data_IF_306235943399
#
_entry.id   IF_306235943399
#
_cell.length_a   1.000
_cell.length_b   1.000
_cell.length_c   1.000
_cell.angle_alpha   90.00
_cell.angle_beta   90.00
_cell.angle_gamma   90.00
#
_symmetry.space_group_name_H-M   'P 1'
#
loop_
_entity.id
_entity.type
_entity.pdbx_description
1 polymer ?
#
# COMPACT_ATOMS: atom_id res chain seq x y z
N UNK A 1 -9.33 -27.48 51.34
CA UNK A 1 -9.00 -25.85 51.68
C UNK A 1 -8.18 -25.53 51.77
N UNK A 2 -6.79 -25.93 52.28
CA UNK A 2 -5.72 -25.17 52.27
C UNK A 2 -4.70 -25.10 51.26
N UNK A 3 -5.19 -25.97 50.66
CA UNK A 3 -4.39 -26.00 49.17
C UNK A 3 -4.53 -24.73 48.43
N UNK A 4 -6.00 -24.83 48.15
CA UNK A 4 -6.75 -23.47 47.32
C UNK A 4 -6.27 -22.05 47.59
N UNK A 5 -6.15 -21.87 48.86
CA UNK A 5 -5.35 -20.54 49.09
C UNK A 5 -3.61 -20.14 48.89
N UNK A 6 -2.94 -21.54 48.27
CA UNK A 6 -1.37 -21.36 48.10
C UNK A 6 -1.55 -21.10 47.04
N UNK A 7 -1.91 -21.64 45.65
CA UNK A 7 -2.56 -21.23 44.18
C UNK A 7 -2.89 -19.81 44.05
N UNK A 8 -3.87 -19.34 45.06
CA UNK A 8 -4.15 -18.08 44.54
C UNK A 8 -3.09 -17.14 45.17
N UNK A 9 -2.37 -17.26 46.50
CA UNK A 9 -1.29 -17.08 46.66
C UNK A 9 -0.25 -16.59 46.44
N UNK A 10 0.24 -17.50 45.12
CA UNK A 10 1.37 -18.02 44.23
C UNK A 10 1.05 -17.31 42.90
N UNK A 11 0.06 -17.21 42.50
CA UNK A 11 -1.04 -16.65 41.27
C UNK A 11 -0.94 -15.46 41.09
N UNK A 12 -1.36 -14.37 42.92
CA UNK A 12 -1.39 -13.20 43.03
C UNK A 12 0.07 -12.15 43.11
N UNK A 13 1.13 -13.29 43.42
CA UNK A 13 2.26 -12.92 43.88
C UNK A 13 2.86 -13.27 42.22
N UNK A 14 3.11 -13.74 41.52
CA UNK A 14 3.21 -14.08 40.29
C UNK A 14 2.32 -12.88 38.78
N UNK A 15 1.59 -12.27 39.44
CA UNK A 15 0.62 -11.28 38.69
C UNK A 15 1.26 -9.89 39.43
N UNK A 16 1.53 -9.95 40.62
CA UNK A 16 2.38 -8.87 41.59
C UNK A 16 3.47 -8.74 41.21
N UNK A 17 4.53 -9.54 40.50
CA UNK A 17 5.86 -9.97 40.46
C UNK A 17 5.60 -9.71 38.89
N UNK A 18 4.99 -10.07 37.84
CA UNK A 18 4.86 -9.79 36.48
C UNK A 18 4.24 -8.13 36.70
N UNK A 19 3.41 -7.38 37.32
CA UNK A 19 2.83 -5.96 37.55
C UNK A 19 4.36 -5.24 38.14
N UNK A 20 5.06 -5.46 38.70
CA UNK A 20 5.83 -5.08 39.27
C UNK A 20 7.08 -5.19 38.25
N UNK A 21 7.44 -6.01 37.46
CA UNK A 21 8.17 -6.11 36.93
C UNK A 21 8.30 -5.23 35.21
N UNK A 22 6.70 -5.19 34.96
CA UNK A 22 6.17 -4.32 33.87
C UNK A 22 6.56 -2.65 34.24
N UNK A 23 6.35 -2.33 35.68
CA UNK A 23 6.52 -0.94 36.23
C UNK A 23 7.95 -0.78 35.95
N UNK A 24 8.92 -1.88 36.96
CA UNK A 24 10.28 -1.59 36.83
C UNK A 24 10.76 -0.98 35.37
N UNK A 25 10.75 -2.06 33.77
CA UNK A 25 10.52 -1.78 32.88
C UNK A 25 10.28 -0.38 32.63
N UNK A 26 8.86 0.36 32.49
CA UNK A 26 8.28 1.80 32.41
C UNK A 26 9.26 2.46 32.92
N UNK A 27 9.53 2.50 34.40
CA UNK A 27 10.54 3.43 34.96
C UNK A 27 11.51 3.99 34.37
N UNK A 28 12.66 2.11 33.80
CA UNK A 28 13.81 2.50 33.38
C UNK A 28 13.82 3.12 31.64
N UNK A 29 12.55 2.51 31.32
CA UNK A 29 11.96 3.25 29.88
C UNK A 29 12.55 4.84 30.22
N UNK A 30 11.31 5.42 31.36
CA UNK A 30 11.49 6.82 31.55
C UNK A 30 12.89 7.34 31.83
N UNK A 31 13.83 6.73 32.88
CA UNK A 31 15.22 7.07 32.89
C UNK A 31 16.02 7.32 31.62
N UNK A 32 16.44 6.27 30.88
CA UNK A 32 16.67 6.41 29.53
C UNK A 32 16.41 7.15 28.66
N UNK A 33 14.74 7.20 29.12
CA UNK A 33 14.47 8.42 27.41
C UNK A 33 14.64 9.86 27.97
N UNK A 34 14.92 10.20 29.19
CA UNK A 34 15.01 11.46 30.05
C UNK A 34 16.60 11.94 30.30
N UNK A 35 17.49 10.83 30.08
CA UNK A 35 19.06 11.17 29.98
C UNK A 35 19.17 11.10 28.54
N UNK A 36 20.49 12.04 28.11
CA UNK A 36 21.04 12.13 26.85
C UNK A 36 22.03 11.57 27.09
N UNK A 37 23.10 11.12 28.27
CA UNK A 37 24.14 10.43 28.00
C UNK A 37 23.22 9.03 27.39
N UNK A 38 22.74 8.22 28.31
CA UNK A 38 22.06 7.41 27.69
C UNK A 38 21.37 6.71 26.36
N UNK A 39 20.73 7.54 26.20
CA UNK A 39 20.67 8.35 24.37
C UNK A 39 21.56 7.93 23.73
N UNK A 40 22.72 8.98 24.04
CA UNK A 40 24.06 9.17 22.94
C UNK A 40 24.73 7.52 23.16
N UNK A 41 24.75 6.76 24.23
CA UNK A 41 25.39 5.24 24.48
C UNK A 41 24.30 4.37 23.29
N UNK A 42 23.42 4.37 23.37
CA UNK A 42 22.50 3.43 22.74
C UNK A 42 22.53 4.01 21.14
N UNK A 43 22.87 5.04 20.70
CA UNK A 43 23.10 5.78 19.24
C UNK A 43 24.36 5.05 18.71
N UNK A 44 25.19 5.09 20.14
CA UNK A 44 26.78 4.83 19.69
C UNK A 44 26.51 2.83 18.99
N UNK A 45 25.76 2.02 20.56
CA UNK A 45 25.71 0.83 20.19
C UNK A 45 24.70 0.24 18.72
N UNK A 46 23.88 1.73 18.45
CA UNK A 46 23.02 1.09 17.22
C UNK A 46 23.43 0.95 15.62
N UNK A 47 25.02 2.18 16.16
CA UNK A 47 25.74 2.07 15.09
C UNK A 47 26.57 0.38 14.78
N UNK A 48 26.99 -0.28 15.72
CA UNK A 48 27.68 -1.05 16.14
C UNK A 48 26.86 -2.11 15.87
N UNK A 49 25.71 -2.58 16.51
CA UNK A 49 24.70 -3.66 16.55
C UNK A 49 23.78 -3.59 15.62
N UNK A 50 23.03 -3.19 14.66
CA UNK A 50 22.43 -3.39 13.71
C UNK A 50 20.97 -2.89 14.45
N UNK A 51 20.70 -1.76 15.12
CA UNK A 51 19.30 -0.99 15.05
C UNK A 51 18.66 -1.63 15.94
N UNK A 52 18.13 -2.80 16.94
CA UNK A 52 16.91 -3.38 17.23
C UNK A 52 16.31 -2.93 18.78
N UNK A 53 17.76 -2.03 19.57
CA UNK A 53 17.68 -1.69 20.83
C UNK A 53 17.07 0.07 20.48
N UNK A 54 17.29 0.02 19.68
CA UNK A 54 16.78 2.10 19.12
C UNK A 54 14.96 1.94 18.88
N UNK A 55 15.05 0.95 17.96
CA UNK A 55 13.73 0.27 17.42
C UNK A 55 12.60 -0.11 18.45
N UNK A 56 13.38 -0.65 19.74
CA UNK A 56 12.29 -1.27 20.60
C UNK A 56 12.07 -0.06 21.77
N UNK A 57 12.77 0.82 21.72
CA UNK A 57 13.00 1.77 22.65
C UNK A 57 11.76 3.08 22.30
N UNK A 58 11.79 3.26 20.80
CA UNK A 58 11.15 4.14 19.75
C UNK A 58 9.92 3.54 20.17
N UNK A 59 9.23 2.39 20.26
CA UNK A 59 8.18 1.65 19.94
C UNK A 59 7.51 1.60 21.54
N UNK A 60 8.32 0.87 22.34
CA UNK A 60 8.00 1.01 23.60
C UNK A 60 7.29 2.58 24.32
N UNK A 61 8.34 3.55 24.19
CA UNK A 61 8.21 4.39 24.24
C UNK A 61 7.08 5.46 23.57
N UNK A 62 6.83 4.66 22.50
CA UNK A 62 5.48 5.50 22.07
C UNK A 62 4.13 5.44 22.71
N UNK A 63 4.15 3.56 22.78
CA UNK A 63 3.40 3.19 23.11
C UNK A 63 2.97 3.55 25.03
N UNK A 64 3.76 3.91 25.64
CA UNK A 64 3.98 4.41 26.89
C UNK A 64 3.47 6.03 27.10
N UNK A 65 3.86 6.60 26.34
CA UNK A 65 3.55 8.28 25.63
C UNK A 65 1.80 7.76 25.53
N UNK A 66 1.33 7.28 24.71
CA UNK A 66 0.18 6.86 24.42
C UNK A 66 -1.26 6.76 25.43
N UNK A 67 -0.65 6.48 26.32
CA UNK A 67 -1.50 5.96 27.50
C UNK A 67 -1.29 7.34 28.08
N UNK A 68 -0.40 8.22 27.93
CA UNK A 68 -0.69 9.44 28.74
C UNK A 68 -1.36 11.21 28.96
N UNK A 69 -2.19 11.41 29.77
CA UNK A 69 -2.76 12.73 28.94
C UNK A 69 -2.27 13.82 28.61
N UNK A 70 -2.55 14.35 27.19
CA UNK A 70 -1.44 15.32 26.40
C UNK A 70 -1.32 16.38 27.06
N UNK A 71 -1.20 16.48 28.06
CA UNK A 71 -1.04 17.79 28.88
C UNK A 71 -0.90 17.67 29.78
N UNK A 72 -0.39 16.24 30.57
CA UNK A 72 0.39 15.81 31.45
C UNK A 72 2.04 16.18 31.28
N UNK A 73 2.82 16.51 32.29
CA UNK A 73 4.44 16.27 32.10
C UNK A 73 4.74 15.26 31.70
N UNK A 74 3.98 13.88 32.21
CA UNK A 74 4.67 12.59 31.75
C UNK A 74 4.81 12.28 29.92
N UNK A 75 3.29 12.53 29.57
CA UNK A 75 3.05 12.85 28.05
C UNK A 75 4.50 13.75 26.96
N UNK A 76 4.73 14.86 28.18
CA UNK A 76 6.14 15.80 27.37
C UNK A 76 7.27 15.63 27.48
N UNK A 77 7.42 14.59 28.51
CA UNK A 77 8.80 14.01 28.80
C UNK A 77 9.01 12.84 28.00
N UNK A 78 7.86 12.13 27.71
CA UNK A 78 8.18 10.63 26.60
C UNK A 78 8.39 11.25 25.70
N UNK A 79 7.53 12.74 24.78
CA UNK A 79 7.66 13.13 23.50
C UNK A 79 9.02 13.65 23.30
N UNK A 80 9.82 14.46 24.19
CA UNK A 80 10.97 15.06 24.16
C UNK A 80 12.22 13.81 24.25
N UNK A 81 12.15 13.01 24.67
CA UNK A 81 12.61 11.70 25.25
C UNK A 81 13.37 11.22 23.58
N UNK A 82 11.63 10.31 23.08
CA UNK A 82 11.50 10.18 22.16
C UNK A 82 12.28 11.03 20.60
N UNK A 83 12.24 12.09 20.61
CA UNK A 83 12.58 12.92 19.82
C UNK A 83 13.96 13.14 19.82
N UNK A 84 14.48 12.95 21.26
CA UNK A 84 16.34 13.10 21.14
C UNK A 84 16.42 11.62 21.05
N UNK A 85 16.06 10.57 21.23
CA UNK A 85 16.20 9.22 20.53
C UNK A 85 16.19 9.21 18.64
N UNK A 86 15.21 9.68 18.17
CA UNK A 86 14.98 9.87 17.39
C UNK A 86 16.58 10.64 16.18
N UNK A 87 16.87 11.78 17.01
CA UNK A 87 17.64 12.59 16.37
C UNK A 87 19.32 11.99 16.77
N UNK A 88 19.42 10.95 17.49
CA UNK A 88 20.73 10.22 17.82
C UNK A 88 20.94 9.58 17.15
N UNK A 89 19.38 8.79 16.38
CA UNK A 89 20.07 7.08 15.92
C UNK A 89 19.06 6.93 14.55
N UNK A 90 18.21 8.33 14.18
CA UNK A 90 17.43 8.34 12.80
C UNK A 90 16.82 7.40 13.13
N UNK A 91 16.34 6.51 14.01
CA UNK A 91 15.03 5.28 13.89
C UNK A 91 13.95 6.75 14.47
N UNK A 92 12.62 5.95 13.47
CA UNK A 92 11.50 6.92 13.54
C UNK A 92 10.43 6.19 14.28
N UNK A 93 9.78 7.04 14.98
CA UNK A 93 8.42 6.64 15.47
C UNK A 93 7.92 5.94 14.49
N UNK A 94 6.62 4.79 14.91
CA UNK A 94 6.07 4.37 14.45
C UNK A 94 4.71 5.08 13.43
N UNK A 95 4.79 5.15 11.90
CA UNK A 95 3.88 6.10 11.28
C UNK A 95 3.22 7.06 11.82
N UNK A 96 3.01 8.39 11.60
CA UNK A 96 2.24 9.46 11.96
C UNK A 96 0.86 8.88 12.63
N UNK A 97 0.39 9.53 13.94
CA UNK A 97 -1.28 9.27 14.53
C UNK A 97 -1.67 10.29 14.11
N UNK A 98 -2.37 11.00 13.13
CA UNK A 98 -3.23 12.12 12.87
C UNK A 98 -4.52 12.12 13.27
N UNK A 99 -4.46 11.17 14.73
CA UNK A 99 -6.01 10.95 14.82
C UNK A 99 -6.61 12.27 15.34
N UNK A 100 -5.67 13.61 15.74
CA UNK A 100 -6.04 14.94 16.47
C UNK A 100 -6.21 16.07 15.03
N UNK A 101 -5.17 15.52 13.80
CA UNK A 101 -4.96 16.28 13.10
C UNK A 101 -6.32 16.16 12.34
N UNK A 102 -7.13 15.51 11.60
CA UNK A 102 -8.05 14.82 10.55
C UNK A 102 -9.55 14.77 11.42
N UNK A 103 -9.92 15.84 10.48
CA UNK A 103 -11.35 15.49 10.71
C UNK A 103 -12.16 14.93 9.50
N UNK A 104 -13.09 14.36 9.56
CA UNK A 104 -13.90 13.41 8.75
C UNK A 104 -15.13 14.35 7.50
N UNK A 105 -14.86 13.95 6.52
CA UNK A 105 -15.75 15.40 5.51
C UNK A 105 -17.28 14.13 5.13
N UNK A 106 -17.85 14.25 6.37
CA UNK A 106 -19.28 13.34 6.24
C UNK A 106 -19.63 12.08 6.74
N UNK A 107 -20.74 11.85 6.65
CA UNK A 107 -21.09 9.83 7.28
C UNK A 107 -20.66 9.63 6.62
N UNK A 108 -20.94 9.53 5.43
CA UNK A 108 -20.82 8.19 4.26
C UNK A 108 -19.44 7.75 3.63
N UNK A 109 -19.10 7.15 3.42
CA UNK A 109 -17.93 6.69 2.44
C UNK A 109 -18.09 7.19 0.73
N UNK A 110 -17.38 7.44 0.07
CA UNK A 110 -17.20 8.18 -1.14
C UNK A 110 -17.18 6.89 -1.62
N UNK A 111 -16.28 5.80 -1.35
CA UNK A 111 -16.41 4.69 -1.97
C UNK A 111 -15.82 3.26 -1.17
N UNK A 112 -15.99 2.47 -1.73
CA UNK A 112 -16.32 0.90 -0.58
C UNK A 112 -15.88 0.03 -1.69
N UNK A 113 -15.05 -0.62 -1.02
CA UNK A 113 -14.35 -1.78 -2.08
C UNK A 113 -14.83 -3.43 -1.03
N UNK A 114 -14.63 -4.70 -1.29
CA UNK A 114 -14.41 -5.72 -0.80
C UNK A 114 -13.70 -5.85 0.90
N UNK A 115 -12.63 -5.12 1.08
CA UNK A 115 -11.78 -4.77 2.57
C UNK A 115 -12.09 -3.65 2.88
N UNK A 116 -12.44 -2.68 2.11
CA UNK A 116 -12.28 -1.07 2.67
C UNK A 116 -13.02 -0.62 2.43
N UNK A 117 -13.62 0.98 2.86
CA UNK A 117 -14.18 1.64 3.00
C UNK A 117 -13.44 3.11 2.63
N UNK A 118 -13.47 3.87 1.88
CA UNK A 118 -12.89 5.17 1.75
C UNK A 118 -13.68 6.46 1.85
N UNK A 119 -13.36 7.43 2.80
CA UNK A 119 -13.69 8.89 3.06
C UNK A 119 -13.14 9.51 2.71
N UNK A 120 -13.97 10.98 2.65
CA UNK A 120 -12.78 11.93 2.69
C UNK A 120 -13.06 13.16 3.88
N UNK A 121 -11.45 13.44 4.19
CA UNK A 121 -11.18 14.12 5.34
C UNK A 121 -10.44 15.52 4.80
N UNK A 122 -9.96 16.20 5.97
CA UNK A 122 -9.20 17.53 6.24
C UNK A 122 -8.28 17.31 6.82
N UNK A 123 -7.06 17.57 6.19
CA UNK A 123 -5.93 17.75 7.11
C UNK A 123 -5.53 18.82 7.25
N UNK A 124 -5.73 19.44 9.26
CA UNK A 124 -5.35 20.83 9.63
C UNK A 124 -5.95 21.95 9.09
N UNK A 125 -7.74 21.42 8.82
CA UNK A 125 -8.60 22.81 8.06
C UNK A 125 -8.15 23.22 6.82
N UNK A 126 -7.33 22.35 5.94
CA UNK A 126 -7.48 22.95 4.74
C UNK A 126 -7.09 21.69 3.23
N UNK A 127 -5.75 20.95 3.92
CA UNK A 127 -5.97 19.73 3.18
C UNK A 127 -6.95 18.92 2.83
N UNK A 128 -7.26 18.49 1.63
CA UNK A 128 -7.80 17.56 1.58
C UNK A 128 -6.95 16.16 1.72
N UNK A 129 -7.79 15.22 2.55
CA UNK A 129 -6.97 13.57 2.27
C UNK A 129 -7.89 12.53 1.87
N UNK A 130 -7.75 11.79 2.21
CA UNK A 130 -8.38 9.92 1.64
C UNK A 130 -8.11 9.65 2.92
N UNK A 131 -9.11 8.92 3.37
CA UNK A 131 -9.34 8.09 4.85
C UNK A 131 -9.68 6.44 4.54
N UNK A 132 -8.60 5.65 4.21
CA UNK A 132 -8.70 4.27 4.07
C UNK A 132 -8.94 3.33 5.25
N UNK A 133 -10.43 3.28 5.81
CA UNK A 133 -10.55 2.53 6.68
C UNK A 133 -10.59 0.67 6.30
N UNK A 134 -10.04 -0.25 7.05
CA UNK A 134 -10.07 -1.15 6.33
C UNK A 134 -11.18 -1.96 7.36
N UNK A 135 -11.79 -2.75 6.78
CA UNK A 135 -12.57 -3.56 7.51
C UNK A 135 -11.99 -5.06 8.21
N UNK A 136 -12.43 -5.87 9.12
CA UNK A 136 -11.88 -6.72 9.52
C UNK A 136 -10.23 -6.98 9.90
N UNK A 137 -9.48 -5.78 10.18
CA UNK A 137 -8.44 -5.97 10.77
C UNK A 137 -8.09 -6.35 12.18
N UNK A 138 -8.93 -6.79 13.05
CA UNK A 138 -9.30 -6.85 14.27
C UNK A 138 -9.35 -8.52 14.50
N UNK A 139 -8.15 -9.19 14.24
CA UNK A 139 -8.57 -10.46 14.44
C UNK A 139 -7.37 -11.57 15.10
N UNK A 140 -6.16 -11.32 14.84
CA UNK A 140 -5.41 -11.82 15.41
C UNK A 140 -3.58 -10.58 16.31
N UNK A 141 -2.65 -11.13 17.05
CA UNK A 141 -1.09 -10.24 17.37
C UNK A 141 -0.59 -10.20 15.82
N UNK A 142 -0.52 -11.76 15.42
CA UNK A 142 0.39 -11.75 14.35
C UNK A 142 -0.03 -11.19 13.30
N UNK A 143 -1.60 -11.14 13.09
CA UNK A 143 -2.19 -10.34 11.66
C UNK A 143 -1.95 -8.80 11.89
N UNK A 144 -1.84 -8.13 12.96
CA UNK A 144 -1.58 -6.85 13.44
C UNK A 144 0.10 -6.93 13.08
N UNK A 145 0.97 -7.46 13.58
CA UNK A 145 2.44 -7.10 13.45
C UNK A 145 2.94 -6.94 11.96
N UNK A 146 2.10 -7.76 10.71
CA UNK A 146 1.86 -8.03 9.46
C UNK A 146 1.63 -6.76 8.80
N UNK A 147 0.75 -6.30 9.20
CA UNK A 147 -0.17 -4.83 9.03
C UNK A 147 0.82 -3.57 9.36
N UNK A 148 1.12 -3.38 10.29
CA UNK A 148 2.19 -2.65 10.50
C UNK A 148 3.46 -2.71 9.77
N UNK A 149 4.03 -3.67 9.97
CA UNK A 149 5.20 -3.97 8.84
C UNK A 149 5.00 -3.25 7.35
N UNK A 150 3.84 -3.91 6.66
CA UNK A 150 3.48 -3.22 5.43
C UNK A 150 3.50 -1.45 5.78
N UNK A 151 2.61 -0.89 6.23
CA UNK A 151 2.84 0.29 6.42
C UNK A 151 3.97 1.27 6.67
N UNK A 152 4.70 0.67 7.40
CA UNK A 152 6.15 1.21 7.81
C UNK A 152 6.90 1.00 6.66
N UNK A 153 6.30 -0.32 5.62
CA UNK A 153 7.30 -0.13 4.55
C UNK A 153 6.75 0.98 3.40
N UNK A 154 5.32 1.02 3.59
CA UNK A 154 4.84 1.76 2.92
C UNK A 154 5.02 3.34 3.08
N UNK A 155 5.17 3.49 3.99
CA UNK A 155 5.92 5.09 4.61
C UNK A 155 7.12 5.58 4.47
N UNK A 156 7.96 4.63 4.04
CA UNK A 156 9.31 4.62 3.29
C UNK A 156 9.54 4.92 1.62
N UNK A 157 8.46 4.78 1.43
CA UNK A 157 8.37 4.69 -0.05
C UNK A 157 8.03 6.08 -0.56
N UNK A 158 8.74 6.71 -1.37
CA UNK A 158 9.12 7.97 -2.07
C UNK A 158 9.67 8.24 -3.29
N UNK A 159 8.70 8.51 -4.28
CA UNK A 159 8.27 8.02 -5.46
C UNK A 159 6.90 9.10 -6.30
N UNK A 160 7.49 10.14 -7.37
CA UNK A 160 6.49 10.49 -7.56
C UNK A 160 5.30 9.68 -8.13
N UNK A 161 5.32 8.50 -8.52
CA UNK A 161 4.53 7.76 -9.15
C UNK A 161 3.98 6.84 -8.33
N UNK A 162 4.02 6.97 -6.66
CA UNK A 162 3.89 5.79 -5.89
C UNK A 162 2.87 7.10 -4.62
N UNK A 163 1.46 6.77 -4.20
CA UNK A 163 0.96 7.39 -3.50
C UNK A 163 1.21 7.52 -2.43
N UNK A 164 1.54 8.62 -1.55
CA UNK A 164 2.30 8.95 -0.19
C UNK A 164 1.12 8.55 0.85
N UNK A 165 2.22 8.05 1.91
CA UNK A 165 1.22 7.46 3.61
C UNK A 165 1.47 8.56 3.93
N UNK A 166 0.35 9.63 4.34
CA UNK A 166 0.94 10.67 5.53
C UNK A 166 0.62 10.05 6.81
N UNK A 167 -0.01 9.29 6.91
CA UNK A 167 -0.24 8.63 8.93
C UNK A 167 -1.37 7.44 8.80
N UNK A 168 -1.58 7.37 10.11
CA UNK A 168 -2.88 6.59 10.27
C UNK A 168 -3.65 7.44 11.37
N UNK A 169 -4.68 7.03 11.20
CA UNK A 169 -6.51 8.01 11.94
C UNK A 169 -6.86 6.24 12.97
N UNK A 170 -6.93 6.27 14.04
CA UNK A 170 -7.40 5.57 15.60
C UNK A 170 -8.32 5.76 15.89
N UNK A 171 -8.84 6.94 15.94
CA UNK A 171 -10.20 7.15 17.18
C UNK A 171 -11.51 7.31 15.71
N UNK A 172 -11.61 7.21 14.73
CA UNK A 172 -12.40 7.15 13.51
C UNK A 172 -13.35 5.80 13.87
N UNK A 173 -13.79 5.77 14.84
CA UNK A 173 -14.77 4.14 14.77
C UNK A 173 -13.91 3.47 15.21
N UNK A 174 -14.23 1.62 15.17
CA UNK A 174 -13.41 0.38 14.96
C UNK A 174 -12.37 -0.10 14.18
N UNK A 175 -12.63 1.10 13.23
CA UNK A 175 -11.07 0.62 11.89
C UNK A 175 -9.85 1.19 12.03
N UNK A 176 -8.85 1.33 12.09
CA UNK A 176 -7.77 1.75 11.64
C UNK A 176 -8.19 2.27 10.27
N UNK A 177 -7.63 4.11 9.82
CA UNK A 177 -7.77 4.62 8.76
C UNK A 177 -6.13 4.93 8.14
N UNK A 178 -5.98 4.12 6.72
CA UNK A 178 -4.72 4.90 6.34
C UNK A 178 -5.02 6.21 5.93
N UNK A 179 -3.93 7.14 5.65
CA UNK A 179 -4.32 8.64 5.24
C UNK A 179 -3.24 9.35 4.45
N UNK A 180 -3.77 9.07 3.37
CA UNK A 180 -3.36 9.68 1.90
C UNK A 180 -3.63 11.00 1.61
N UNK A 181 -3.08 11.89 0.70
CA UNK A 181 -3.61 12.72 0.09
C UNK A 181 -4.53 12.48 -0.83
N UNK A 182 -5.96 13.08 -0.77
CA UNK A 182 -7.15 13.23 -1.77
C UNK A 182 -6.84 13.26 -3.04
N UNK A 183 -7.18 12.50 -4.44
CA UNK A 183 -6.93 12.57 -5.23
C UNK A 183 -7.98 13.30 -6.19
N UNK A 184 -8.55 14.13 -6.32
CA UNK A 184 -9.48 15.52 -6.66
C UNK A 184 -10.04 14.44 -8.39
N UNK A 185 -8.96 14.10 -9.38
CA UNK A 185 -8.65 13.37 -10.79
C UNK A 185 -9.31 12.14 -10.88
N UNK A 186 -9.63 11.46 -10.04
CA UNK A 186 -9.94 10.01 -9.57
C UNK A 186 -8.95 8.99 -9.55
N UNK A 187 -9.42 8.40 -10.25
CA UNK A 187 -8.64 6.77 -10.91
C UNK A 187 -8.59 6.97 -12.44
N UNK A 188 -7.40 6.33 -13.02
CA UNK A 188 -6.94 6.31 -14.55
C UNK A 188 -8.31 6.28 -15.34
N UNK A 189 -9.02 5.02 -15.59
CA UNK A 189 -10.05 4.84 -16.40
C UNK A 189 -11.19 5.95 -16.10
N UNK A 190 -12.02 6.88 -15.11
CA UNK A 190 -12.51 7.38 -15.08
C UNK A 190 -11.66 8.73 -15.62
N UNK A 191 -10.74 8.96 -15.40
CA UNK A 191 -10.04 10.32 -16.06
C UNK A 191 -9.61 10.33 -17.48
N UNK A 192 -9.56 8.97 -17.94
CA UNK A 192 -9.51 9.07 -19.61
C UNK A 192 -10.41 9.23 -20.10
N UNK A 193 -12.04 8.87 -19.56
CA UNK A 193 -13.15 8.97 -19.88
C UNK A 193 -13.40 10.53 -20.32
N UNK A 194 -13.32 11.30 -18.88
CA UNK A 194 -13.49 12.88 -19.10
C UNK A 194 -12.72 13.43 -19.39
N UNK A 195 -11.48 13.32 -20.20
CA UNK A 195 -10.18 13.61 -20.92
C UNK A 195 -9.87 12.86 -22.09
N UNK A 196 -10.60 13.12 -22.84
CA UNK A 196 -10.81 11.90 -24.37
C UNK A 196 -9.37 12.04 -24.72
N UNK A 197 -8.46 13.51 -24.97
CA UNK A 197 -7.81 14.37 -25.66
C UNK A 197 -6.19 13.74 -24.44
N UNK A 198 -6.40 13.42 -23.62
CA UNK A 198 -5.14 13.32 -22.87
C UNK A 198 -4.14 11.83 -23.30
N UNK A 199 -2.96 12.23 -23.35
CA UNK A 199 -2.02 10.86 -23.66
C UNK A 199 -2.17 9.97 -22.49
N UNK A 200 -2.71 9.26 -23.13
CA UNK A 200 -2.97 7.79 -21.85
C UNK A 200 -1.35 6.77 -21.73
N UNK A 201 -0.74 6.75 -23.13
CA UNK A 201 0.37 6.64 -22.71
C UNK A 201 1.77 7.17 -21.95
N UNK A 202 1.54 8.44 -22.17
CA UNK A 202 2.43 8.94 -21.09
C UNK A 202 1.62 9.06 -19.54
N UNK A 203 0.56 9.00 -19.33
CA UNK A 203 0.00 8.73 -17.74
C UNK A 203 0.41 7.06 -17.45
N UNK A 204 0.03 6.09 -18.49
CA UNK A 204 0.89 4.91 -18.34
C UNK A 204 2.31 4.94 -18.24
N UNK A 205 2.64 5.30 -18.73
CA UNK A 205 4.18 5.19 -18.57
C UNK A 205 4.60 5.90 -16.95
N UNK A 206 4.11 7.09 -16.50
CA UNK A 206 3.44 7.60 -15.20
C UNK A 206 3.67 6.09 -14.18
N UNK A 207 2.41 5.08 -14.17
CA UNK A 207 2.28 4.76 -13.45
C UNK A 207 3.59 3.00 -13.69
N UNK A 208 3.10 2.68 -15.03
CA UNK A 208 5.12 2.00 -14.88
C UNK A 208 5.93 2.33 -14.48
N UNK A 209 6.41 3.28 -14.35
CA UNK A 209 7.51 4.18 -13.40
C UNK A 209 7.31 3.92 -11.61
N UNK A 210 6.47 4.21 -11.34
CA UNK A 210 5.95 3.67 -10.04
C UNK A 210 5.95 2.38 -9.82
N UNK A 211 5.66 0.94 -10.78
CA UNK A 211 5.73 -0.08 -10.15
C UNK A 211 7.02 -0.65 -10.55
N UNK A 212 7.65 -0.16 -11.23
CA UNK A 212 9.48 -0.19 -11.38
C UNK A 212 10.34 0.08 -10.24
N UNK A 213 9.89 1.00 -9.76
CA UNK A 213 10.54 1.65 -8.74
C UNK A 213 10.13 0.66 -7.71
N UNK A 214 8.35 -0.13 -7.12
CA UNK A 214 8.32 -0.76 -6.34
C UNK A 214 9.27 -2.33 -6.76
N UNK A 215 9.11 -2.70 -7.96
CA UNK A 215 9.96 -3.95 -7.91
C UNK A 215 11.51 -3.92 -7.98
N UNK A 216 12.00 -2.68 -7.66
CA UNK A 216 13.96 -2.68 -7.23
C UNK A 216 14.19 -3.57 -6.51
N UNK A 217 15.29 -3.94 -6.86
CA UNK A 217 15.93 -4.60 -5.38
C UNK A 217 15.73 -4.01 -4.25
N UNK A 218 16.09 -2.68 -4.05
CA UNK A 218 15.98 -1.99 -3.08
C UNK A 218 14.65 -1.44 -2.25
N UNK A 219 13.77 -2.14 -3.13
CA UNK A 219 12.63 -1.83 -2.43
C UNK A 219 11.56 -3.08 -1.97
N UNK A 220 11.57 -3.62 -3.31
CA UNK A 220 11.38 -4.95 -3.60
C UNK A 220 9.84 -5.31 -2.80
N UNK A 221 8.79 -4.50 -3.48
CA UNK A 221 7.31 -4.31 -3.29
C UNK A 221 6.39 -5.20 -4.46
N UNK A 222 5.77 -6.16 -3.84
CA UNK A 222 4.40 -6.63 -5.34
C UNK A 222 3.52 -5.71 -4.89
N UNK A 223 2.75 -5.44 -5.82
CA UNK A 223 1.48 -4.66 -5.90
C UNK A 223 0.54 -5.48 -5.48
N UNK A 224 0.30 -6.54 -6.44
CA UNK A 224 -0.53 -8.03 -6.29
C UNK A 224 -1.63 -7.70 -7.16
N UNK A 225 -2.16 -6.22 -7.37
CA UNK A 225 -3.66 -6.01 -7.81
C UNK A 225 -3.70 -5.21 -9.11
N UNK A 226 -2.88 -4.78 -9.97
CA UNK A 226 -2.46 -3.57 -10.67
C UNK A 226 -3.77 -3.65 -11.83
N UNK A 227 -4.73 -2.49 -11.95
CA UNK A 227 -5.37 -2.21 -12.58
C UNK A 227 -6.08 -0.77 -12.52
N UNK A 228 -6.82 -0.27 -13.39
CA UNK A 228 -6.65 1.05 -13.98
C UNK A 228 -7.62 2.04 -12.47
N UNK A 229 -8.30 1.16 -11.80
CA UNK A 229 -8.88 2.02 -10.46
C UNK A 229 -8.05 1.74 -9.46
N UNK A 230 -7.25 1.17 -9.53
CA UNK A 230 -6.02 1.37 -8.40
C UNK A 230 -4.86 2.39 -9.27
N UNK A 231 -4.92 2.94 -9.96
CA UNK A 231 -3.97 4.04 -10.48
C UNK A 231 -4.65 5.27 -10.36
N UNK A 232 -4.60 6.53 -9.61
CA UNK A 232 -4.61 7.72 -9.06
C UNK A 232 -4.37 8.69 -9.77
N UNK A 233 -4.92 9.61 -10.04
CA UNK A 233 -4.51 10.91 -11.12
C UNK A 233 -4.55 11.85 -9.82
N UNK A 234 -3.41 12.73 -9.77
CA UNK A 234 -3.61 14.00 -8.98
C UNK A 234 -3.85 15.38 -9.84
N UNK A 235 -3.82 16.47 -9.14
CA UNK A 235 -4.35 17.59 -9.09
C UNK A 235 -3.33 18.05 -10.20
N UNK A 236 -2.22 17.40 -10.30
CA UNK A 236 -0.85 17.56 -11.36
C UNK A 236 -1.44 16.89 -12.68
N UNK A 237 -2.09 16.25 -12.57
CA UNK A 237 -2.35 15.21 -13.74
C UNK A 237 -1.41 14.13 -13.75
N UNK A 238 -0.43 13.85 -12.45
CA UNK A 238 0.14 13.13 -12.38
C UNK A 238 -0.30 11.76 -12.15
N UNK A 239 -0.11 10.53 -12.45
CA UNK A 239 -0.68 9.11 -12.62
C UNK A 239 0.33 8.64 -11.31
N UNK A 240 -0.39 8.07 -10.01
CA UNK A 240 0.01 7.40 -9.02
C UNK A 240 -0.57 6.02 -8.49
N UNK A 241 0.49 4.85 -8.12
CA UNK A 241 0.00 4.15 -7.94
C UNK A 241 -0.27 3.76 -6.46
N UNK A 242 -1.62 2.86 -6.47
CA UNK A 242 -2.08 2.95 -4.28
C UNK A 242 -2.24 1.58 -4.77
N UNK A 243 -3.05 0.59 -3.24
CA UNK A 243 -3.40 -0.28 -3.27
C UNK A 243 -2.32 -1.14 -3.46
N UNK A 244 -1.29 -1.21 -3.61
CA UNK A 244 0.09 -2.54 -3.55
C UNK A 244 0.11 -3.08 -1.92
N UNK A 245 -0.18 -4.54 -1.77
CA UNK A 245 0.77 -5.09 -0.95
C UNK A 245 -0.75 -5.76 -0.10
N UNK A 246 -1.83 -4.62 -0.83
CA UNK A 246 -2.97 -4.97 0.09
C UNK A 246 -3.74 -6.38 0.19
N UNK A 247 -3.68 -7.02 -0.88
CA UNK A 247 -4.15 -8.55 -1.07
C UNK A 247 -3.10 -9.75 -0.26
N UNK A 248 -1.99 -9.43 -0.32
CA UNK A 248 -1.00 -9.90 0.59
C UNK A 248 -1.23 -9.87 2.17
N UNK A 249 -1.79 -8.42 2.80
CA UNK A 249 -2.44 -8.12 3.55
C UNK A 249 -3.50 -8.71 4.33
N UNK A 250 -4.51 -8.61 3.10
CA UNK A 250 -5.85 -9.73 3.26
C UNK A 250 -6.16 -10.56 3.55
N UNK A 251 -4.85 -11.73 2.99
CA UNK A 251 -4.45 -12.96 3.10
C UNK A 251 -3.94 -13.36 4.25
N UNK A 252 -3.13 -12.52 4.39
CA UNK A 252 -1.91 -13.05 6.26
C UNK A 252 -3.15 -12.62 7.31
N UNK A 253 -4.07 -11.44 7.16
CA UNK A 253 -5.04 -11.34 8.18
C UNK A 253 -6.48 -12.27 8.10
N UNK A 254 -6.80 -12.81 7.11
CA UNK A 254 -8.12 -13.91 7.03
C UNK A 254 -8.25 -14.91 6.42
N UNK A 255 -6.50 -15.67 6.35
CA UNK A 255 -6.25 -16.96 5.95
C UNK A 255 -6.53 -17.38 4.64
N UNK A 256 -7.64 -16.19 3.49
CA UNK A 256 -8.06 -16.58 2.30
C UNK A 256 -7.10 -16.26 1.54
N UNK A 257 -6.64 -16.93 0.61
CA UNK A 257 -5.88 -17.13 0.07
C UNK A 257 -5.47 -15.48 -1.07
N UNK A 258 -4.71 -14.70 -1.38
CA UNK A 258 -4.55 -14.01 -2.43
C UNK A 258 -5.66 -13.57 -3.76
N UNK A 259 -5.36 -14.56 -4.42
CA UNK A 259 -6.00 -15.35 -5.40
C UNK A 259 -7.69 -15.69 -5.19
N UNK A 260 -8.36 -15.91 -3.97
CA UNK A 260 -9.25 -16.34 -3.77
C UNK A 260 -10.19 -14.57 -3.68
N UNK A 261 -9.73 -13.96 -2.53
CA UNK A 261 -9.35 -12.48 -2.27
C UNK A 261 -9.68 -11.43 -3.56
N UNK A 262 -9.01 -11.49 -4.01
CA UNK A 262 -8.64 -10.66 -5.43
C UNK A 262 -10.09 -11.27 -6.79
N UNK A 263 -10.05 -12.57 -6.69
CA UNK A 263 -11.53 -13.27 -7.70
C UNK A 263 -12.95 -12.58 -7.32
N UNK A 264 -12.90 -12.79 -5.54
CA UNK A 264 -13.91 -12.14 -4.84
C UNK A 264 -14.40 -10.36 -5.39
N UNK A 265 -13.28 -9.90 -5.34
CA UNK A 265 -13.91 -8.66 -5.50
C UNK A 265 -13.32 -8.09 -6.79
N UNK A 266 -13.62 -8.41 -7.80
CA UNK A 266 -14.16 -8.65 -8.97
C UNK A 266 -12.68 -8.51 -10.21
N UNK A 267 -11.10 -8.41 -9.39
CA UNK A 267 -10.05 -8.47 -10.17
C UNK A 267 -9.89 -9.57 -10.93
N UNK A 268 -11.00 -10.60 -11.17
CA UNK A 268 -9.75 -11.83 -11.89
C UNK A 268 -9.95 -11.46 -13.72
N UNK A 269 -10.25 -10.59 -14.14
CA UNK A 269 -9.71 -10.21 -15.44
C UNK A 269 -8.26 -9.84 -15.71
N UNK A 270 -7.36 -9.45 -14.41
CA UNK A 270 -6.22 -8.61 -14.27
C UNK A 270 -5.67 -9.84 -13.78
N UNK A 271 -6.06 -10.71 -13.09
CA UNK A 271 -4.87 -11.56 -12.73
C UNK A 271 -4.26 -12.71 -13.54
N UNK A 272 -2.70 -12.89 -13.49
CA UNK A 272 -2.40 -13.69 -14.36
C UNK A 272 -2.44 -15.87 -13.91
N UNK A 273 -2.41 -16.21 -15.02
CA UNK A 273 -2.67 -17.69 -14.96
C UNK A 273 -2.77 -18.37 -14.04
N UNK A 274 -0.80 -18.22 -13.62
CA UNK A 274 -0.50 -19.06 -12.95
C UNK A 274 -0.78 -18.83 -11.11
N UNK A 275 -1.76 -17.42 -10.87
CA UNK A 275 -1.98 -17.25 -8.99
C UNK A 275 -3.14 -17.35 -9.66
N UNK A 276 -4.50 -17.89 -10.67
CA UNK A 276 -5.96 -18.28 -10.89
C UNK A 276 -5.84 -19.77 -10.32
N UNK A 277 -4.39 -20.35 -11.29
CA UNK A 277 -4.63 -21.77 -10.99
C UNK A 277 -3.77 -22.20 -9.41
N UNK A 278 -3.34 -21.49 -8.82
CA UNK A 278 -3.12 -21.89 -7.19
C UNK A 278 -1.46 -22.59 -7.31
N UNK A 279 -0.85 -22.45 -8.61
CA UNK A 279 0.75 -23.00 -8.74
C UNK A 279 1.81 -21.89 -8.14
N UNK A 280 0.96 -20.86 -7.64
CA UNK A 280 1.65 -19.53 -6.91
C UNK A 280 0.51 -19.48 -6.10
N UNK A 281 1.05 -19.25 -4.50
CA UNK A 281 0.15 -18.85 -3.23
C UNK A 281 0.32 -17.64 -3.33
N UNK A 282 1.53 -16.43 -3.43
CA UNK A 282 1.06 -15.18 -3.45
C UNK A 282 1.74 -14.69 -5.02
N UNK A 283 1.01 -13.15 -4.77
CA UNK A 283 1.38 -12.40 -6.29
C UNK A 283 3.00 -12.08 -6.35
N UNK A 284 3.59 -12.04 -7.30
CA UNK A 284 4.76 -11.53 -7.92
C UNK A 284 4.90 -10.45 -8.84
N UNK A 285 6.21 -9.94 -9.00
CA UNK A 285 6.53 -9.00 -9.94
C UNK A 285 5.68 -9.60 -11.03
N UNK A 286 6.09 -10.42 -11.81
CA UNK A 286 5.87 -11.08 -13.12
C UNK A 286 4.11 -11.24 -12.73
N UNK A 287 3.52 -11.25 -12.20
CA UNK A 287 2.07 -11.11 -12.31
C UNK A 287 1.43 -9.64 -11.90
N UNK A 288 2.34 -8.80 -11.39
CA UNK A 288 2.39 -7.62 -11.50
C UNK A 288 2.34 -7.00 -13.52
N UNK A 289 3.44 -7.65 -14.06
CA UNK A 289 3.40 -7.07 -15.59
C UNK A 289 2.27 -7.41 -16.17
N UNK A 290 1.96 -8.74 -16.12
CA UNK A 290 0.55 -9.53 -16.41
C UNK A 290 -0.80 -8.64 -16.75
N UNK A 291 -1.07 -8.09 -14.88
CA UNK A 291 -2.03 -7.01 -15.09
C UNK A 291 -1.65 -5.94 -15.22
N UNK A 292 -0.36 -5.19 -14.97
CA UNK A 292 -0.36 -4.03 -15.90
C UNK A 292 -0.66 -4.01 -17.27
N UNK A 293 -0.10 -4.81 -18.06
CA UNK A 293 -0.60 -5.42 -20.10
C UNK A 293 -2.14 -5.11 -19.88
N UNK A 294 -2.79 -5.95 -18.92
CA UNK A 294 -4.50 -5.78 -18.53
C UNK A 294 -5.03 -4.08 -18.30
N UNK A 295 -4.33 -3.83 -17.97
CA UNK A 295 -4.39 -1.87 -17.40
C UNK A 295 -4.43 -1.29 -18.15
N UNK A 296 -3.02 -1.49 -19.24
CA UNK A 296 -3.01 -0.65 -20.51
C UNK A 296 -4.28 -0.67 -21.67
N UNK A 297 -4.47 -2.13 -21.73
CA UNK A 297 -5.76 -2.73 -22.42
C UNK A 297 -6.82 -1.41 -22.16
N UNK A 298 -7.38 -1.68 -20.88
CA UNK A 298 -8.56 -1.21 -20.08
C UNK A 298 -8.65 0.04 -20.46
N UNK A 299 -6.90 1.41 -20.10
CA UNK A 299 -6.98 2.62 -20.27
C UNK A 299 -7.42 2.59 -21.72
N UNK A 300 -6.72 2.30 -22.72
CA UNK A 300 -6.70 2.33 -24.07
C UNK A 300 -8.06 2.25 -24.46
N UNK A 301 -8.64 1.15 -24.28
CA UNK A 301 -10.10 0.80 -25.04
C UNK A 301 -11.34 1.17 -24.34
N UNK A 302 -11.16 2.05 -23.29
CA UNK A 302 -12.61 2.50 -22.34
C UNK A 302 -13.20 1.14 -21.91
N UNK A 303 -12.35 -0.01 -21.55
CA UNK A 303 -13.47 -1.51 -21.82
C UNK A 303 -12.89 -2.50 -20.61
N UNK A 304 -13.26 -2.92 -19.89
CA UNK A 304 -12.72 -4.11 -19.18
C UNK A 304 -12.31 -5.13 -20.17
N UNK A 305 -10.97 -5.96 -19.95
CA UNK A 305 -9.98 -6.88 -20.29
C UNK A 305 -11.11 -7.80 -20.20
N UNK A 306 -11.14 -8.68 -21.66
CA UNK A 306 -11.93 -10.01 -22.17
C UNK A 306 -13.85 -9.06 -22.06
N UNK A 307 -13.37 -8.09 -22.89
CA UNK A 307 -15.26 -7.40 -22.55
C UNK A 307 -16.50 -8.37 -23.35
N UNK A 308 -15.77 -9.08 -24.28
CA UNK A 308 -16.72 -9.68 -25.19
C UNK A 308 -17.23 -11.28 -24.30
N UNK A 309 -16.58 -11.55 -23.15
CA UNK A 309 -16.94 -12.61 -22.14
C UNK A 309 -17.98 -11.63 -20.85
N UNK A 310 -19.08 -12.17 -21.16
CA UNK A 310 -19.87 -11.88 -19.56
C UNK A 310 -19.03 -12.09 -18.51
N UNK A 311 -19.85 -13.08 -18.35
CA UNK A 311 -18.70 -13.90 -16.82
C UNK A 311 -17.48 -14.43 -16.35
N UNK A 312 -16.81 -13.98 -15.66
CA UNK A 312 -15.67 -14.02 -15.30
C UNK A 312 -15.36 -15.33 -15.11
N UNK A 313 -16.35 -16.14 -15.20
CA UNK A 313 -15.36 -18.25 -14.47
C UNK A 313 -15.50 -18.09 -16.20
N UNK A 314 -15.82 -17.26 -17.38
CA UNK A 314 -15.16 -17.93 -18.90
C UNK A 314 -14.22 -17.38 -18.76
N UNK A 315 -13.85 -15.78 -18.81
CA UNK A 315 -12.49 -15.38 -18.87
C UNK A 315 -11.72 -16.17 -17.88
N UNK A 316 -11.78 -16.83 -17.21
CA UNK A 316 -10.72 -18.10 -16.17
C UNK A 316 -10.52 -19.04 -16.75
N UNK A 317 -11.91 -19.68 -17.52
CA UNK A 317 -11.57 -20.74 -18.52
C UNK A 317 -10.42 -20.40 -19.56
N UNK A 318 -10.93 -19.13 -20.70
CA UNK A 318 -10.26 -18.97 -21.24
C UNK A 318 -8.61 -18.65 -21.58
N UNK A 319 -8.16 -18.11 -19.69
CA UNK A 319 -6.83 -17.76 -19.49
C UNK A 319 -5.90 -19.11 -19.39
N UNK A 320 -6.97 -19.88 -18.25
CA UNK A 320 -6.36 -20.85 -17.61
C UNK A 320 -5.99 -22.52 -18.64
N UNK A 321 -7.26 -22.49 -19.41
CA UNK A 321 -7.29 -23.87 -20.07
C UNK A 321 -6.85 -23.57 -21.73
N UNK A 322 -7.75 -22.66 -22.11
CA UNK A 322 -7.13 -22.03 -23.60
C UNK A 322 -6.21 -21.39 -23.61
N UNK A 323 -5.16 -20.95 -22.40
CA UNK A 323 -4.63 -20.25 -22.74
C UNK A 323 -4.50 -19.28 -23.56
N UNK A 324 -5.58 -18.26 -23.47
CA UNK A 324 -5.71 -17.18 -24.65
C UNK A 324 -5.62 -15.69 -23.88
N UNK A 325 -5.20 -15.03 -24.43
CA UNK A 325 -5.25 -13.17 -23.90
C UNK A 325 -6.17 -12.41 -25.07
N UNK A 326 -6.85 -11.55 -24.24
CA UNK A 326 -7.46 -10.44 -25.00
C UNK A 326 -7.29 -9.97 -26.71
N UNK A 327 -8.24 -10.15 -27.38
CA UNK A 327 -7.70 -9.67 -28.93
C UNK A 327 -7.28 -8.61 -28.73
N UNK A 328 -6.05 -8.15 -29.93
CA UNK A 328 -6.20 -6.24 -30.07
C UNK A 328 -7.34 -5.97 -30.45
N UNK A 329 -7.06 -4.66 -29.86
CA UNK A 329 -8.50 -3.61 -30.30
C UNK A 329 -7.57 -3.37 -32.05
N UNK A 330 -8.99 -2.99 -33.20
CA UNK A 330 -9.20 -3.01 -34.12
C UNK A 330 -8.90 -0.96 -34.11
N UNK A 331 -9.58 -0.85 -33.16
CA UNK A 331 -9.66 0.62 -33.57
C UNK A 331 -8.94 1.66 -32.33
N UNK A 332 -8.09 1.20 -31.81
CA UNK A 332 -7.29 1.66 -31.15
C UNK A 332 -6.31 2.48 -30.76
N UNK A 333 -5.99 3.96 -32.12
CA UNK A 333 -4.83 5.04 -31.75
C UNK A 333 -3.38 4.54 -31.05
N UNK A 334 -4.41 4.24 -29.61
CA UNK A 334 -2.80 4.14 -28.05
C UNK A 334 -1.93 2.72 -28.37
N UNK A 335 -2.78 1.95 -29.37
CA UNK A 335 -2.35 0.29 -29.14
C UNK A 335 -1.43 0.49 -30.70
N UNK A 336 -0.17 0.79 -30.46
CA UNK A 336 0.80 0.52 -31.96
C UNK A 336 1.34 -0.91 -31.88
N UNK A 337 1.78 -1.61 -32.89
CA UNK A 337 2.45 -2.71 -32.92
C UNK A 337 3.13 -2.73 -31.87
N UNK A 338 4.14 -2.19 -31.62
CA UNK A 338 5.57 -2.10 -30.25
C UNK A 338 4.94 -2.12 -28.92
N UNK A 339 3.86 -1.50 -28.78
CA UNK A 339 3.02 -1.70 -27.58
C UNK A 339 2.16 -2.74 -26.88
N UNK A 340 1.52 -3.03 -28.57
CA UNK A 340 1.16 -4.37 -28.71
C UNK A 340 2.20 -5.65 -28.55
N UNK A 341 2.69 -5.76 -29.38
CA UNK A 341 4.35 -7.00 -29.15
C UNK A 341 4.27 -7.09 -27.73
N UNK A 342 4.67 -5.95 -26.66
CA UNK A 342 5.14 -5.84 -25.36
C UNK A 342 4.04 -6.15 -24.68
N UNK A 343 2.75 -6.12 -24.94
CA UNK A 343 1.76 -6.75 -24.58
C UNK A 343 1.32 -7.73 -24.34
N UNK A 344 1.90 -8.65 -25.75
CA UNK A 344 1.72 -10.23 -26.06
C UNK A 344 2.69 -11.20 -25.10
N UNK A 345 4.05 -10.61 -25.11
CA UNK A 345 4.96 -10.89 -24.12
C UNK A 345 4.77 -11.12 -22.52
N UNK A 346 3.68 -9.69 -22.45
CA UNK A 346 3.33 -9.56 -21.16
C UNK A 346 2.37 -10.82 -20.29
N UNK A 347 1.71 -11.50 -21.45
CA UNK A 347 0.60 -11.84 -21.23
C UNK A 347 1.59 -13.37 -21.63
N UNK A 348 2.54 -13.84 -21.38
CA UNK A 348 3.47 -15.10 -21.52
C UNK A 348 2.76 -15.71 -20.25
N UNK A 349 2.27 -17.56 -20.84
CA UNK A 349 1.95 -18.31 -19.95
C UNK A 349 2.90 -18.94 -18.81
N UNK A 350 4.09 -18.45 -19.34
CA UNK A 350 5.68 -18.69 -18.69
C UNK A 350 5.73 -17.43 -17.83
N UNK A 351 5.74 -17.08 -16.55
CA UNK A 351 5.77 -16.09 -15.86
C UNK A 351 7.34 -15.22 -16.02
N UNK A 352 8.36 -16.28 -16.33
CA UNK A 352 9.59 -15.65 -16.08
C UNK A 352 9.82 -15.01 -18.07
N UNK A 353 9.16 -15.58 -19.16
CA UNK A 353 9.55 -14.89 -20.16
C UNK A 353 8.61 -13.54 -20.58
N UNK A 354 8.00 -13.17 -19.78
CA UNK A 354 7.12 -11.53 -19.43
C UNK A 354 8.69 -10.70 -19.10
N UNK A 355 8.36 -9.20 -19.82
CA UNK A 355 9.80 -8.33 -19.38
C UNK A 355 9.48 -7.53 -18.46
N UNK A 356 11.01 -7.34 -17.67
CA UNK A 356 11.07 -6.53 -16.92
C UNK A 356 9.86 -5.23 -16.59
N UNK A 357 10.01 -4.44 -15.78
CA UNK A 357 8.84 -3.20 -16.07
C UNK A 357 9.84 -1.97 -16.74
N UNK A 358 10.77 -2.09 -16.44
CA UNK A 358 11.71 -1.46 -17.29
C UNK A 358 11.91 -1.24 -18.78
N UNK A 359 11.56 -2.68 -18.99
CA UNK A 359 11.15 -2.57 -20.54
C UNK A 359 10.01 -1.74 -20.92
N UNK A 360 8.95 -2.03 -20.36
CA UNK A 360 7.45 -1.84 -20.39
C UNK A 360 7.66 -0.49 -20.37
N UNK A 361 8.21 0.13 -19.41
CA UNK A 361 8.62 1.86 -19.17
C UNK A 361 8.77 2.71 -20.49
N UNK A 362 10.10 1.92 -20.90
CA UNK A 362 10.75 2.38 -22.82
C UNK A 362 9.68 2.78 -23.31
N UNK A 363 9.06 1.38 -24.01
CA UNK A 363 8.05 1.23 -24.85
C UNK A 363 7.00 2.27 -24.94
N UNK A 364 6.57 2.10 -23.27
CA UNK A 364 5.56 3.53 -23.33
C UNK A 364 5.81 4.70 -23.58
N UNK A 365 7.31 4.85 -22.92
CA UNK A 365 7.48 6.70 -22.90
C UNK A 365 8.30 6.79 -24.38
N UNK A 366 8.50 5.63 -25.13
CA UNK A 366 8.89 6.43 -26.46
C UNK A 366 7.28 6.38 -27.43
N UNK A 367 6.68 5.14 -27.24
CA UNK A 367 5.10 5.83 -27.73
C UNK A 367 3.94 7.06 -27.28
N UNK A 368 4.86 7.60 -25.96
CA UNK A 368 4.06 8.63 -26.04
C UNK A 368 4.37 9.80 -26.52
N UNK A 369 5.74 9.85 -26.89
CA UNK A 369 5.97 10.68 -27.77
C UNK A 369 5.89 11.02 -29.09
N UNK A 370 5.36 10.08 -30.30
CA UNK A 370 5.00 9.71 -31.49
C UNK A 370 3.66 10.38 -31.16
N UNK A 371 2.77 10.21 -30.32
CA UNK A 371 1.62 10.40 -30.32
C UNK A 371 0.50 12.04 -30.35
N UNK A 372 2.38 12.81 -30.13
CA UNK A 372 1.59 14.63 -29.91
C UNK A 372 2.81 14.79 -31.31
N UNK A 373 3.35 14.16 -32.72
CA UNK A 373 3.69 14.48 -33.67
C UNK A 373 2.63 14.56 -34.80
N UNK A 374 1.87 13.48 -34.70
CA UNK A 374 0.54 13.54 -35.56
C UNK A 374 -0.36 14.60 -35.51
N UNK A 375 -0.35 14.90 -34.48
CA UNK A 375 -1.43 15.94 -34.68
C UNK A 375 -0.70 17.73 -35.17
N UNK A 376 0.49 17.95 -35.05
CA UNK A 376 1.36 18.89 -35.83
C UNK A 376 1.15 19.18 -37.47
N UNK A 377 1.03 17.60 -37.94
CA UNK A 377 1.61 17.64 -39.47
C UNK A 377 0.11 17.26 -39.80
N UNK A 378 -0.99 17.59 -39.09
CA UNK A 378 -2.25 17.64 -39.45
C UNK A 378 -3.11 18.94 -39.43
N UNK A 379 -2.23 20.01 -39.06
CA UNK A 379 -2.50 21.65 -38.78
C UNK A 379 -1.52 22.17 -39.91
N UNK A 380 -0.76 21.13 -40.74
CA UNK A 380 0.07 22.54 -41.68
C UNK A 380 -0.59 21.81 -43.23
N UNK A 381 -1.70 21.34 -43.51
CA UNK A 381 -2.57 20.87 -44.60
C UNK A 381 -3.77 21.43 -44.93
#
# INVERSE_FOLDING_TARGET
>A
MRANIQIHAQVTENGQAAHHHFQEVKELLQQVLSSRQDISEIARMAVEERLPVAERLMSDGQQEMDLQPRDSQKYLDYQRGLLNLHQSTGVLPSVPNLSQEITRSGQRAVTGGTFSDVWMGEWLGGKKVALKGLRGVAVSPNAQKRFEREIVVWSKLDHPNILPLFGIVTNMGPHIHLVSPWQDNGNALDFVKSHPDVNRLALLAGAARGLEYLHSPSVGVVHGNVKCSNILISDKGVATICDFGLSILVEEVTEVSASATLTASGSARWLAPELIEGTINSPTTYTDIYGFSMAILECCTLKRPFAHRKRDAAVIRDVTVDRLHPPRPADSVWITDEVWATMCRSWSSEAHLRPLMSHVVKVLERNSNTSSTVEDDMMEE
#
